data_IF_766026840705
#
_entry.id   IF_766026840705
#
_cell.length_a   1.000
_cell.length_b   1.000
_cell.length_c   1.000
_cell.angle_alpha   90.00
_cell.angle_beta   90.00
_cell.angle_gamma   90.00
#
_symmetry.space_group_name_H-M   'P 1'
#
loop_
_entity.id
_entity.type
_entity.pdbx_description
1 polymer ?
#
# COMPACT_ATOMS: atom_id res chain seq x y z
N UNK A 1 24.36 -21.34 83.79
CA UNK A 1 25.90 -20.80 84.25
C UNK A 1 26.69 -21.73 82.86
N UNK A 2 26.60 -20.52 81.88
CA UNK A 2 28.32 -21.31 80.67
C UNK A 2 28.15 -19.93 80.04
N UNK A 3 29.32 -19.60 80.41
CA UNK A 3 29.51 -18.22 79.94
C UNK A 3 30.45 -18.19 78.06
N UNK A 4 29.80 -17.99 77.30
CA UNK A 4 30.58 -17.72 76.33
C UNK A 4 31.63 -16.77 76.11
N UNK A 5 32.94 -17.94 75.51
CA UNK A 5 34.23 -17.34 75.21
C UNK A 5 34.28 -16.38 73.71
N UNK A 6 34.49 -15.29 73.83
CA UNK A 6 34.50 -13.97 72.65
C UNK A 6 36.44 -14.31 72.90
N UNK A 7 36.39 -14.09 71.29
CA UNK A 7 37.95 -13.62 70.51
C UNK A 7 38.35 -12.81 69.62
N UNK A 8 38.70 -11.99 69.46
CA UNK A 8 38.87 -10.75 69.14
C UNK A 8 38.82 -10.86 67.20
N UNK A 9 38.42 -9.75 66.88
CA UNK A 9 38.56 -9.83 65.56
C UNK A 9 40.08 -9.42 64.85
N UNK A 10 41.04 -9.80 63.91
CA UNK A 10 41.05 -8.97 62.80
C UNK A 10 41.23 -8.53 61.77
N UNK A 11 41.42 -7.39 61.29
CA UNK A 11 40.56 -6.63 59.93
C UNK A 11 41.61 -7.44 59.18
N UNK A 12 41.01 -7.45 57.62
CA UNK A 12 41.32 -7.71 56.40
C UNK A 12 40.66 -7.03 55.46
N UNK A 13 41.38 -6.17 54.63
CA UNK A 13 40.83 -5.87 53.85
C UNK A 13 40.23 -6.22 52.53
N UNK A 14 38.99 -5.57 51.82
CA UNK A 14 38.39 -6.38 50.42
C UNK A 14 39.98 -6.63 49.42
N UNK A 15 39.58 -7.21 48.80
CA UNK A 15 39.53 -7.52 47.14
C UNK A 15 38.71 -8.61 46.21
N UNK A 16 37.50 -7.22 46.03
CA UNK A 16 36.44 -7.89 45.18
C UNK A 16 36.96 -7.96 43.63
N UNK A 17 36.53 -9.67 43.73
CA UNK A 17 37.07 -9.54 41.96
C UNK A 17 35.28 -9.18 41.30
N UNK A 18 35.39 -8.29 40.70
CA UNK A 18 34.05 -7.64 39.57
C UNK A 18 34.31 -8.85 38.78
N UNK A 19 32.93 -9.70 38.10
CA UNK A 19 32.59 -10.48 37.24
C UNK A 19 32.17 -9.81 36.46
N UNK A 20 32.73 -9.43 35.06
CA UNK A 20 32.46 -8.82 34.14
C UNK A 20 31.22 -8.92 33.45
N UNK A 21 30.60 -8.50 33.83
CA UNK A 21 28.73 -8.62 33.38
C UNK A 21 29.19 -7.90 31.95
N UNK A 22 29.15 -8.04 31.05
CA UNK A 22 29.13 -8.00 29.34
C UNK A 22 27.90 -6.71 29.09
N UNK A 23 27.94 -5.53 28.61
CA UNK A 23 26.63 -4.83 28.57
C UNK A 23 25.83 -5.64 26.94
N UNK A 24 24.57 -5.56 27.44
CA UNK A 24 23.78 -6.18 26.59
C UNK A 24 24.22 -5.08 25.08
N UNK A 25 24.55 -5.88 24.19
CA UNK A 25 24.75 -5.31 22.73
C UNK A 25 23.63 -4.32 22.96
N UNK A 26 23.86 -2.95 21.82
CA UNK A 26 23.32 -2.09 21.45
C UNK A 26 22.03 -2.56 20.81
N UNK A 27 20.67 -2.38 21.16
CA UNK A 27 19.46 -2.52 20.20
C UNK A 27 19.82 -2.01 19.41
N UNK A 28 20.55 -2.26 17.51
CA UNK A 28 19.91 -1.76 16.64
C UNK A 28 18.62 -1.29 16.48
N UNK A 29 17.95 0.40 16.59
CA UNK A 29 16.97 0.90 17.14
C UNK A 29 16.54 1.18 15.35
N UNK A 30 16.22 0.02 14.80
CA UNK A 30 15.61 0.20 13.12
C UNK A 30 14.90 1.67 13.08
N UNK A 31 15.23 2.54 12.10
CA UNK A 31 14.26 4.10 12.15
C UNK A 31 12.82 3.44 12.28
N UNK A 32 11.92 3.92 13.10
CA UNK A 32 11.12 3.78 12.91
C UNK A 32 10.09 4.31 11.74
N UNK A 33 9.24 3.14 11.19
CA UNK A 33 8.51 3.18 9.82
C UNK A 33 7.64 4.55 9.76
N UNK A 34 7.58 5.08 8.58
CA UNK A 34 6.30 6.41 8.52
C UNK A 34 4.97 6.26 8.78
N UNK A 35 4.49 5.28 8.76
CA UNK A 35 3.21 4.52 9.55
C UNK A 35 3.14 5.13 10.99
N UNK A 36 4.14 3.61 11.35
CA UNK A 36 4.22 3.99 12.84
C UNK A 36 4.27 5.81 13.34
N UNK A 37 5.48 6.57 12.88
CA UNK A 37 5.35 7.38 13.44
C UNK A 37 4.26 8.59 12.89
N UNK A 38 3.73 8.30 12.11
CA UNK A 38 2.24 9.13 11.29
C UNK A 38 0.65 8.62 12.39
N UNK A 39 0.68 7.76 11.93
CA UNK A 39 -0.20 6.81 12.69
C UNK A 39 -0.32 6.29 14.14
N UNK A 40 0.33 5.47 14.58
CA UNK A 40 0.86 4.93 16.05
C UNK A 40 1.67 6.01 16.98
N UNK A 41 1.72 7.07 16.92
CA UNK A 41 2.70 8.63 18.02
C UNK A 41 2.73 7.95 19.17
N UNK A 42 1.95 7.18 19.80
CA UNK A 42 2.06 6.52 21.15
C UNK A 42 2.19 5.25 21.80
N UNK A 43 2.24 4.80 20.33
CA UNK A 43 2.74 3.12 20.57
C UNK A 43 4.22 3.09 21.13
N UNK A 44 4.68 2.52 21.81
CA UNK A 44 6.54 2.18 22.06
C UNK A 44 7.55 1.44 20.98
N UNK A 45 8.82 1.96 20.87
CA UNK A 45 9.19 1.67 19.43
C UNK A 45 9.35 0.40 19.59
N UNK A 46 9.69 -1.07 21.02
CA UNK A 46 9.44 -2.12 20.77
C UNK A 46 8.42 -2.73 20.84
N UNK A 47 7.13 -2.41 20.15
CA UNK A 47 6.42 -3.26 20.32
C UNK A 47 5.37 -3.07 18.88
N UNK A 48 5.24 -4.11 18.31
CA UNK A 48 4.90 -4.41 16.77
C UNK A 48 3.13 -3.49 16.70
N UNK A 49 3.38 -3.08 15.78
CA UNK A 49 1.87 -2.08 14.86
C UNK A 49 0.68 -3.17 15.14
N UNK A 50 -0.27 -3.00 15.60
CA UNK A 50 -1.30 -3.68 15.81
C UNK A 50 -2.09 -3.77 14.05
N UNK A 51 -2.71 -5.51 14.33
CA UNK A 51 -2.82 -6.10 13.29
C UNK A 51 -3.92 -4.75 12.56
N UNK A 52 -3.99 -4.36 11.26
CA UNK A 52 -4.97 -4.07 10.43
C UNK A 52 -5.99 -4.95 9.64
N UNK A 53 -5.62 -6.28 8.84
CA UNK A 53 -6.12 -7.23 8.53
C UNK A 53 -6.23 -8.56 9.57
N UNK A 54 -7.07 -9.18 9.80
CA UNK A 54 -7.98 -10.34 11.41
C UNK A 54 -7.32 -11.68 10.49
N UNK A 55 -7.73 -11.73 9.40
CA UNK A 55 -7.22 -13.05 8.52
C UNK A 55 -5.95 -13.60 8.96
N UNK A 56 -6.11 -15.17 9.64
CA UNK A 56 -4.75 -15.64 9.84
C UNK A 56 -3.88 -16.00 8.81
N UNK A 57 -4.54 -16.43 8.06
CA UNK A 57 -3.49 -16.16 6.68
C UNK A 57 -2.95 -15.41 5.90
N UNK A 58 -2.79 -14.01 6.79
CA UNK A 58 -2.32 -12.40 6.41
C UNK A 58 -1.10 -12.71 6.58
N UNK A 59 0.06 -12.31 5.70
CA UNK A 59 1.75 -12.11 5.81
C UNK A 59 1.75 -10.73 6.43
N UNK A 60 2.34 -10.18 7.87
CA UNK A 60 2.73 -9.36 8.28
C UNK A 60 3.40 -8.06 7.62
N UNK A 61 4.09 -8.62 6.31
CA UNK A 61 4.21 -7.48 5.05
C UNK A 61 3.45 -6.77 5.03
N UNK A 62 2.35 -7.86 4.41
CA UNK A 62 0.92 -7.16 3.83
C UNK A 62 0.48 -5.87 4.88
N UNK A 63 0.44 -6.37 6.16
CA UNK A 63 -0.20 -5.38 7.02
C UNK A 63 0.63 -3.80 7.02
N UNK A 64 2.04 -4.29 7.05
CA UNK A 64 3.08 -2.82 6.95
C UNK A 64 2.71 -2.27 6.00
N UNK A 65 2.71 -2.98 4.24
CA UNK A 65 2.47 -1.95 3.31
C UNK A 65 1.12 -1.39 3.51
N UNK A 66 0.18 -1.65 4.18
CA UNK A 66 -1.65 -1.33 3.77
C UNK A 66 -1.30 -0.25 5.14
N UNK A 67 -0.27 0.06 6.09
CA UNK A 67 -0.42 1.16 6.93
C UNK A 67 0.65 1.92 6.35
N UNK A 68 1.84 1.97 5.38
CA UNK A 68 2.37 2.56 4.63
C UNK A 68 1.84 3.21 3.66
N UNK A 69 0.57 2.77 3.05
CA UNK A 69 -0.30 3.00 1.85
C UNK A 69 -0.97 4.52 2.52
N UNK A 70 -1.55 3.96 3.84
CA UNK A 70 -2.18 4.90 4.70
C UNK A 70 -1.63 5.61 5.02
N UNK A 71 -0.93 5.77 5.88
CA UNK A 71 0.10 6.85 6.02
C UNK A 71 0.61 7.81 4.90
N UNK A 72 1.47 7.20 3.65
CA UNK A 72 0.94 7.84 2.76
C UNK A 72 -0.23 8.83 2.37
N UNK A 73 -1.01 8.43 2.46
CA UNK A 73 -2.50 8.89 1.91
C UNK A 73 -2.66 10.49 2.86
N UNK A 74 -2.91 10.17 3.96
CA UNK A 74 -3.16 11.16 4.77
C UNK A 74 -1.72 12.40 4.93
N UNK A 75 -0.74 11.65 5.00
CA UNK A 75 0.34 12.85 4.63
C UNK A 75 0.32 13.88 3.43
N UNK A 76 -0.65 12.78 2.22
CA UNK A 76 -1.45 13.59 1.19
C UNK A 76 -2.24 14.41 1.23
N UNK A 77 -3.16 13.72 1.59
CA UNK A 77 -4.33 14.52 1.51
C UNK A 77 -4.67 15.33 2.95
N UNK A 78 -4.58 14.95 3.41
CA UNK A 78 -4.95 15.47 5.19
C UNK A 78 -3.97 16.78 5.71
N UNK A 79 -2.43 16.21 5.94
CA UNK A 79 -1.47 17.03 5.91
C UNK A 79 -1.58 18.24 5.64
N UNK A 80 -1.52 18.80 4.29
CA UNK A 80 -1.74 20.25 3.45
C UNK A 80 -2.94 21.07 4.14
N UNK A 81 -3.74 20.96 4.78
CA UNK A 81 -4.95 21.25 5.06
C UNK A 81 -4.79 21.52 6.72
N UNK A 82 -4.30 20.28 7.23
CA UNK A 82 -4.83 20.18 8.58
C UNK A 82 -3.46 20.71 9.68
N UNK A 83 -2.36 21.17 8.88
CA UNK A 83 -1.32 21.67 9.72
C UNK A 83 -1.21 23.26 9.38
N UNK A 84 -2.21 23.67 8.67
CA UNK A 84 -2.77 25.11 8.53
C UNK A 84 -3.56 25.72 9.58
N UNK A 85 -4.70 24.50 10.07
CA UNK A 85 -5.73 24.62 11.19
C UNK A 85 -5.25 24.54 12.37
N UNK A 86 -4.27 23.27 13.02
CA UNK A 86 -3.43 22.66 14.09
C UNK A 86 -2.13 22.67 13.68
N UNK A 87 -1.03 23.53 14.15
CA UNK A 87 0.46 22.68 13.93
C UNK A 87 0.65 21.55 14.88
N UNK A 88 0.47 21.50 16.09
CA UNK A 88 0.52 20.30 16.90
C UNK A 88 -0.05 19.21 16.81
N UNK A 89 -0.79 18.87 16.85
CA UNK A 89 -1.75 17.87 16.77
C UNK A 89 -1.84 16.63 16.16
N UNK A 90 -1.22 15.73 17.16
CA UNK A 90 -0.73 13.98 16.67
C UNK A 90 -1.96 12.88 16.63
N UNK A 91 -3.43 13.62 16.97
CA UNK A 91 -4.34 13.01 17.43
C UNK A 91 -5.21 12.54 16.39
N UNK A 92 -5.39 13.71 15.42
CA UNK A 92 -6.43 13.38 14.09
C UNK A 92 -6.04 11.92 13.03
N UNK A 93 -4.82 11.72 12.84
CA UNK A 93 -4.16 11.14 11.72
C UNK A 93 -4.21 9.76 12.17
N UNK A 94 -4.28 9.42 14.01
CA UNK A 94 -4.24 8.20 14.22
C UNK A 94 -5.88 7.76 14.47
N UNK A 95 -6.92 8.80 14.92
CA UNK A 95 -8.24 9.23 14.67
C UNK A 95 -8.85 8.57 13.59
N UNK A 96 -8.57 9.10 12.36
CA UNK A 96 -8.85 8.65 11.25
C UNK A 96 -8.03 7.45 10.86
N UNK A 97 -7.37 6.87 11.00
CA UNK A 97 -6.63 5.44 10.89
C UNK A 97 -7.36 4.29 11.64
N UNK A 98 -7.93 4.55 13.12
CA UNK A 98 -9.07 4.09 13.59
C UNK A 98 -10.17 3.66 13.06
N UNK A 99 -10.52 4.66 11.85
CA UNK A 99 -11.97 4.80 11.36
C UNK A 99 -11.60 3.82 9.83
N UNK A 100 -10.71 4.14 9.27
CA UNK A 100 -10.23 3.57 8.28
C UNK A 100 -9.78 1.78 8.63
N UNK A 101 -9.17 1.85 9.55
CA UNK A 101 -8.95 -0.18 10.00
C UNK A 101 -10.11 -0.20 10.42
N UNK A 102 -11.27 0.01 10.35
CA UNK A 102 -12.53 -0.69 10.89
C UNK A 102 -13.70 -1.23 9.84
N UNK A 103 -13.23 0.14 8.73
CA UNK A 103 -13.76 -0.02 7.73
C UNK A 103 -12.67 -1.27 6.25
N UNK A 104 -11.60 -1.53 6.64
CA UNK A 104 -10.47 -2.41 6.31
C UNK A 104 -10.69 -3.81 6.66
N UNK A 105 -11.23 -3.90 8.01
CA UNK A 105 -11.28 -5.35 8.70
C UNK A 105 -13.05 -5.81 8.34
N UNK A 106 -14.02 -4.72 8.34
CA UNK A 106 -15.79 -5.20 8.03
C UNK A 106 -15.53 -5.72 6.57
N UNK A 107 -14.46 -4.85 5.81
CA UNK A 107 -14.44 -5.02 4.23
C UNK A 107 -14.00 -6.80 3.89
N UNK A 108 -12.61 -7.01 4.83
CA UNK A 108 -12.10 -7.70 4.72
C UNK A 108 -12.88 -9.22 4.96
N UNK A 109 -13.63 -9.03 5.96
CA UNK A 109 -14.38 -10.09 6.41
C UNK A 109 -16.18 -10.39 5.46
N UNK A 110 -16.37 -9.58 4.73
CA UNK A 110 -17.23 -9.67 4.20
C UNK A 110 -16.77 -10.08 2.75
N UNK A 111 -15.69 -10.35 2.20
CA UNK A 111 -14.53 -10.52 1.81
C UNK A 111 -14.12 -12.25 1.49
N UNK A 112 -14.02 -11.87 2.52
CA UNK A 112 -13.53 -13.65 3.37
C UNK A 112 -14.87 -14.30 3.32
N UNK A 113 -16.29 -14.31 3.30
CA UNK A 113 -17.78 -14.47 3.34
C UNK A 113 -17.88 -14.59 2.10
N UNK A 114 -17.28 -14.40 0.96
CA UNK A 114 -18.05 -14.01 -0.07
C UNK A 114 -17.64 -15.30 -1.33
N UNK A 115 -18.25 -15.82 -2.03
CA UNK A 115 -17.52 -16.52 -2.92
C UNK A 115 -17.30 -15.91 -4.18
N UNK A 116 -16.83 -15.45 -4.42
CA UNK A 116 -15.66 -14.64 -5.54
C UNK A 116 -15.65 -15.30 -6.82
N UNK A 117 -16.33 -16.89 -6.74
CA UNK A 117 -15.86 -17.12 -7.99
C UNK A 117 -16.64 -16.63 -9.04
N UNK A 118 -17.86 -16.39 -8.96
CA UNK A 118 -18.39 -15.66 -10.46
C UNK A 118 -18.07 -14.42 -11.28
N UNK A 119 -17.13 -13.93 -9.94
CA UNK A 119 -16.78 -12.58 -10.15
C UNK A 119 -15.93 -12.82 -11.24
N UNK A 120 -15.39 -13.82 -10.85
CA UNK A 120 -13.31 -14.24 -11.64
C UNK A 120 -13.30 -14.89 -12.63
N UNK A 121 -14.66 -15.90 -12.77
CA UNK A 121 -14.60 -16.67 -13.70
C UNK A 121 -15.47 -16.08 -14.80
N UNK A 122 -16.53 -15.38 -14.58
CA UNK A 122 -17.90 -15.46 -15.29
C UNK A 122 -17.92 -14.00 -15.51
N UNK A 123 -17.99 -12.88 -14.58
CA UNK A 123 -18.34 -12.17 -14.46
C UNK A 123 -17.06 -10.97 -15.35
N UNK A 124 -15.90 -10.75 -14.36
CA UNK A 124 -14.51 -10.19 -15.19
C UNK A 124 -14.19 -10.67 -16.78
N UNK A 125 -14.22 -11.56 -17.04
CA UNK A 125 -14.12 -12.26 -18.40
C UNK A 125 -14.77 -11.77 -19.23
N UNK A 126 -16.73 -11.85 -18.84
CA UNK A 126 -17.16 -11.36 -19.69
C UNK A 126 -17.22 -10.20 -19.68
N UNK A 127 -17.15 -8.96 -18.66
CA UNK A 127 -16.52 -7.67 -19.22
C UNK A 127 -15.66 -7.38 -19.73
N UNK A 128 -14.14 -7.99 -19.84
CA UNK A 128 -13.47 -7.59 -20.62
C UNK A 128 -13.78 -8.02 -22.05
N UNK A 129 -14.31 -9.04 -22.29
CA UNK A 129 -14.41 -10.12 -23.51
C UNK A 129 -15.53 -8.26 -24.37
N UNK A 130 -16.67 -7.79 -23.50
CA UNK A 130 -17.46 -6.91 -24.29
C UNK A 130 -16.68 -5.73 -24.00
N UNK A 131 -16.10 -5.46 -23.19
CA UNK A 131 -14.89 -4.46 -23.72
C UNK A 131 -14.07 -4.06 -24.90
N UNK A 132 -13.68 -5.17 -25.07
CA UNK A 132 -12.34 -5.44 -26.23
C UNK A 132 -13.54 -5.68 -27.56
N UNK A 133 -14.70 -6.39 -27.40
CA UNK A 133 -15.87 -6.58 -29.36
C UNK A 133 -16.06 -4.86 -28.87
N UNK A 134 -16.90 -4.22 -28.06
CA UNK A 134 -16.85 -2.79 -28.07
C UNK A 134 -16.13 -1.69 -28.70
N UNK A 135 -14.57 -2.10 -28.62
CA UNK A 135 -13.64 -0.99 -28.72
C UNK A 135 -13.37 -1.22 -30.02
N UNK A 136 -13.42 -2.59 -30.76
CA UNK A 136 -12.99 -2.91 -32.41
C UNK A 136 -14.10 -2.59 -33.04
N UNK A 137 -15.47 -2.72 -32.30
CA UNK A 137 -16.98 -2.29 -33.04
C UNK A 137 -16.72 -0.54 -33.20
N UNK A 138 -16.54 0.43 -32.03
CA UNK A 138 -16.23 2.13 -32.39
C UNK A 138 -15.22 2.10 -33.23
N UNK A 139 -13.88 1.21 -33.32
CA UNK A 139 -12.59 1.44 -34.14
C UNK A 139 -12.92 1.52 -35.37
N UNK A 140 -13.38 0.29 -35.96
CA UNK A 140 -14.54 -0.43 -37.15
C UNK A 140 -15.02 1.34 -38.01
N UNK A 141 -15.59 1.66 -36.75
CA UNK A 141 -16.48 2.97 -37.05
C UNK A 141 -15.86 4.23 -37.75
N UNK A 142 -14.92 4.82 -37.03
CA UNK A 142 -13.93 5.98 -36.89
C UNK A 142 -13.77 6.20 -38.25
N UNK A 143 -13.52 7.51 -38.66
CA UNK A 143 -13.82 8.37 -39.99
C UNK A 143 -14.84 7.65 -41.46
N UNK A 144 -15.92 7.04 -40.47
CA UNK A 144 -17.13 6.56 -41.32
C UNK A 144 -18.03 7.34 -41.65
N UNK A 145 -19.36 8.08 -42.02
CA UNK A 145 -20.48 8.47 -41.93
C UNK A 145 -21.35 8.20 -40.88
N UNK A 146 -21.21 7.11 -40.41
CA UNK A 146 -22.03 6.50 -39.12
C UNK A 146 -20.92 7.27 -37.89
N UNK A 147 -20.06 7.55 -37.73
CA UNK A 147 -19.44 8.87 -36.53
C UNK A 147 -19.46 9.74 -36.39
N UNK A 148 -20.73 10.30 -36.54
CA UNK A 148 -21.19 11.78 -36.71
C UNK A 148 -20.69 12.44 -37.76
N UNK A 149 -21.03 11.83 -38.76
CA UNK A 149 -19.96 12.33 -40.37
C UNK A 149 -18.89 12.15 -40.05
N UNK A 150 -18.03 11.35 -39.65
CA UNK A 150 -16.42 11.42 -39.05
C UNK A 150 -15.76 12.06 -38.37
N UNK A 151 -17.12 13.14 -37.69
CA UNK A 151 -16.23 14.09 -36.76
C UNK A 151 -15.88 13.25 -35.16
N UNK A 152 -16.67 12.43 -34.70
CA UNK A 152 -16.71 11.58 -33.27
C UNK A 152 -15.19 10.88 -33.03
N UNK A 153 -14.81 10.94 -32.15
CA UNK A 153 -13.35 10.40 -31.74
C UNK A 153 -13.65 9.48 -31.29
N UNK A 154 -12.46 8.12 -31.12
CA UNK A 154 -12.74 7.25 -30.67
C UNK A 154 -13.40 7.03 -29.10
N UNK A 155 -12.94 7.57 -28.09
CA UNK A 155 -13.45 7.53 -26.96
C UNK A 155 -15.29 7.91 -26.78
N UNK A 156 -15.64 9.26 -27.97
CA UNK A 156 -16.74 9.59 -27.97
C UNK A 156 -17.57 7.83 -28.85
N UNK A 157 -16.96 7.54 -29.52
CA UNK A 157 -18.07 6.22 -30.02
C UNK A 157 -17.49 5.05 -29.56
N UNK A 158 -17.06 4.52 -28.36
CA UNK A 158 -16.89 3.47 -27.33
C UNK A 158 -17.81 3.78 -26.34
N UNK A 159 -18.10 5.25 -26.18
CA UNK A 159 -18.63 5.81 -24.82
C UNK A 159 -20.24 5.85 -25.15
N UNK A 160 -20.58 6.05 -26.46
CA UNK A 160 -21.81 5.44 -27.33
C UNK A 160 -22.28 4.29 -26.92
N UNK A 161 -21.42 3.34 -27.38
CA UNK A 161 -21.90 2.19 -26.91
C UNK A 161 -21.98 1.79 -26.06
N UNK A 162 -21.52 2.10 -24.34
CA UNK A 162 -21.67 2.08 -23.25
C UNK A 162 -21.88 3.13 -22.19
N UNK A 163 -22.27 3.46 -22.19
CA UNK A 163 -22.77 5.20 -21.52
C UNK A 163 -22.78 4.37 -19.87
N UNK A 164 -21.96 5.43 -19.07
CA UNK A 164 -22.04 4.83 -17.86
C UNK A 164 -22.13 6.79 -17.08
N UNK A 165 -22.79 6.74 -15.77
CA UNK A 165 -23.38 7.98 -14.98
C UNK A 165 -21.81 8.41 -14.88
N UNK A 166 -20.81 7.31 -13.97
CA UNK A 166 -20.23 7.93 -13.35
C UNK A 166 -18.61 8.02 -15.00
N UNK A 167 -18.99 8.19 -15.62
CA UNK A 167 -17.76 7.99 -16.79
C UNK A 167 -18.25 8.97 -18.03
N UNK A 168 -17.43 10.04 -18.05
CA UNK A 168 -17.79 10.58 -19.42
C UNK A 168 -17.28 10.58 -20.37
N UNK A 169 -17.84 10.75 -21.71
CA UNK A 169 -16.87 10.27 -23.03
C UNK A 169 -15.46 10.36 -23.22
N UNK A 170 -15.00 11.59 -22.53
CA UNK A 170 -13.54 11.92 -22.21
C UNK A 170 -13.22 10.99 -21.62
N UNK A 171 -12.99 10.21 -21.04
CA UNK A 171 -12.91 9.12 -19.48
C UNK A 171 -12.02 10.11 -18.60
N UNK A 172 -13.43 11.24 -18.30
CA UNK A 172 -13.79 11.97 -16.45
C UNK A 172 -14.37 11.18 -15.81
N UNK A 173 -13.56 10.59 -14.79
CA UNK A 173 -14.56 10.03 -13.59
C UNK A 173 -15.31 11.25 -12.90
N UNK A 174 -16.74 10.96 -12.83
CA UNK A 174 -17.38 11.93 -11.95
C UNK A 174 -17.42 12.07 -10.26
N UNK A 175 -17.17 12.60 -9.82
CA UNK A 175 -16.65 13.26 -8.25
C UNK A 175 -17.86 12.76 -7.61
N UNK A 176 -19.12 13.29 -8.04
CA UNK A 176 -20.44 13.09 -7.45
C UNK A 176 -20.86 11.87 -6.87
N UNK A 177 -20.51 10.88 -8.18
CA UNK A 177 -20.30 9.25 -8.52
C UNK A 177 -19.49 8.59 -7.36
N UNK A 178 -18.01 8.78 -7.16
CA UNK A 178 -17.56 8.11 -6.23
C UNK A 178 -17.64 8.73 -4.91
N UNK A 179 -18.58 10.18 -4.81
CA UNK A 179 -18.62 10.59 -3.14
C UNK A 179 -19.95 9.45 -3.05
N UNK A 180 -20.73 9.28 -3.65
CA UNK A 180 -21.60 8.51 -3.41
C UNK A 180 -21.94 6.97 -2.98
N UNK A 181 -20.91 6.39 -4.17
CA UNK A 181 -20.89 5.49 -3.86
C UNK A 181 -19.94 5.17 -2.64
N UNK A 182 -19.01 6.09 -1.88
CA UNK A 182 -17.91 5.92 -0.83
C UNK A 182 -18.75 6.32 0.73
N UNK A 183 -20.27 6.59 0.06
CA UNK A 183 -20.79 7.27 1.56
C UNK A 183 -21.71 5.93 1.77
N UNK A 184 -22.10 5.19 0.57
CA UNK A 184 -23.30 4.24 0.79
C UNK A 184 -21.66 3.08 1.30
N UNK A 185 -20.39 2.81 0.87
CA UNK A 185 -19.30 2.28 1.77
C UNK A 185 -19.67 1.90 3.57
N UNK A 186 -19.39 3.58 3.49
CA UNK A 186 -19.13 3.83 4.66
C UNK A 186 -20.22 3.66 5.54
N UNK A 187 -21.63 3.63 5.37
CA UNK A 187 -23.09 3.63 5.92
C UNK A 187 -22.85 1.92 5.92
N UNK A 188 -22.37 1.42 4.95
CA UNK A 188 -22.13 -0.24 5.20
C UNK A 188 -21.32 -0.58 6.12
N UNK A 189 -19.81 0.19 6.42
CA UNK A 189 -19.15 -0.64 6.99
C UNK A 189 -18.52 0.36 8.42
N UNK A 190 -19.63 1.01 8.66
CA UNK A 190 -19.22 1.79 9.88
C UNK A 190 -20.14 1.22 10.68
N UNK A 191 -19.73 1.21 12.35
CA UNK A 191 -21.32 1.38 13.25
C UNK A 191 -21.73 2.80 13.61
N UNK A 192 -22.76 2.66 13.93
CA UNK A 192 -23.37 4.05 14.30
C UNK A 192 -22.62 5.31 15.02
N UNK A 193 -21.95 5.03 15.89
CA UNK A 193 -21.15 6.12 16.42
C UNK A 193 -19.98 6.44 15.99
N UNK A 194 -19.57 5.65 14.86
CA UNK A 194 -18.72 6.37 13.95
C UNK A 194 -19.16 7.00 12.47
N UNK A 195 -20.85 6.45 12.28
CA UNK A 195 -21.78 7.31 10.76
C UNK A 195 -22.54 8.13 11.29
N UNK A 196 -22.93 8.48 12.05
CA UNK A 196 -24.14 9.45 13.09
C UNK A 196 -23.52 10.35 12.83
N UNK A 197 -22.28 11.17 13.44
CA UNK A 197 -21.67 12.74 13.44
C UNK A 197 -21.12 13.31 12.03
N UNK A 198 -22.18 13.89 11.46
CA UNK A 198 -21.73 14.29 10.10
C UNK A 198 -20.49 14.64 10.10
N UNK A 199 -19.87 15.66 10.69
CA UNK A 199 -18.35 15.96 10.23
C UNK A 199 -17.39 14.71 10.43
N UNK A 200 -17.55 13.85 11.22
CA UNK A 200 -16.30 12.58 10.73
C UNK A 200 -16.81 11.84 9.51
N UNK A 201 -18.11 11.54 9.41
CA UNK A 201 -18.52 11.16 8.33
C UNK A 201 -17.57 11.44 6.83
N UNK A 202 -18.33 13.09 6.86
CA UNK A 202 -17.46 14.02 5.73
C UNK A 202 -16.46 14.11 5.59
N UNK A 203 -15.66 14.35 6.69
CA UNK A 203 -13.95 14.14 6.73
C UNK A 203 -13.61 12.86 6.00
N UNK A 204 -13.77 11.85 6.96
CA UNK A 204 -13.43 10.88 6.45
C UNK A 204 -14.18 10.32 4.58
N UNK A 205 -15.26 10.66 3.97
CA UNK A 205 -15.49 10.18 3.57
C UNK A 205 -14.48 11.57 1.82
N UNK A 206 -14.58 12.57 2.67
CA UNK A 206 -13.67 13.28 1.17
C UNK A 206 -12.40 13.12 1.23
N UNK A 207 -11.66 12.31 2.15
CA UNK A 207 -10.33 11.78 2.18
C UNK A 207 -10.43 10.69 1.21
N UNK A 208 -11.25 9.72 1.52
CA UNK A 208 -11.71 8.50 0.59
C UNK A 208 -11.30 8.83 -0.92
N UNK A 209 -12.14 10.07 -0.97
CA UNK A 209 -12.51 10.22 -2.59
C UNK A 209 -11.26 11.05 -3.08
N UNK A 210 -10.46 11.50 -2.09
CA UNK A 210 -9.30 12.58 -2.75
C UNK A 210 -8.27 11.15 -2.84
N UNK A 211 -8.56 9.75 -2.34
CA UNK A 211 -7.02 8.72 -2.11
C UNK A 211 -7.84 8.16 -3.58
N UNK A 212 -8.80 7.82 -3.35
CA UNK A 212 -9.82 7.29 -5.01
C UNK A 212 -9.33 7.97 -6.47
N UNK A 213 -10.04 9.11 -6.54
CA UNK A 213 -9.70 10.46 -7.25
C UNK A 213 -8.56 10.84 -7.91
N UNK A 214 -8.19 10.94 -6.66
CA UNK A 214 -6.54 11.53 -6.96
C UNK A 214 -5.12 10.87 -7.12
N UNK A 215 -5.54 9.72 -6.16
CA UNK A 215 -4.55 8.64 -6.25
C UNK A 215 -4.60 7.53 -6.47
N UNK A 216 -5.50 6.90 -7.09
CA UNK A 216 -5.85 5.88 -7.26
C UNK A 216 -6.40 5.31 -8.77
N UNK A 217 -7.19 6.02 -9.15
CA UNK A 217 -7.65 5.89 -10.36
C UNK A 217 -6.89 6.34 -11.53
N UNK A 218 -6.43 7.30 -11.59
CA UNK A 218 -5.63 7.71 -12.55
C UNK A 218 -4.34 6.88 -12.69
N UNK A 219 -3.78 6.31 -11.89
CA UNK A 219 -2.60 4.96 -11.65
C UNK A 219 -3.49 3.55 -12.39
N UNK A 220 -4.17 3.22 -11.98
CA UNK A 220 -4.64 1.86 -12.12
C UNK A 220 -5.47 1.78 -13.80
N UNK A 221 -5.97 3.48 -14.14
CA UNK A 221 -6.65 3.06 -15.25
C UNK A 221 -5.36 3.39 -16.70
N UNK A 222 -3.99 3.51 -16.08
CA UNK A 222 -3.17 3.69 -17.17
C UNK A 222 -2.21 2.58 -17.76
N UNK A 223 -2.32 2.74 -18.91
CA UNK A 223 -2.15 1.26 -20.29
C UNK A 223 -0.49 0.67 -19.41
N UNK A 224 0.16 1.36 -19.29
CA UNK A 224 1.28 0.60 -18.31
C UNK A 224 1.15 0.00 -17.07
N UNK A 225 0.40 0.57 -15.96
CA UNK A 225 0.03 -0.73 -15.04
C UNK A 225 -0.91 -1.07 -14.85
N UNK A 226 -2.04 -1.33 -16.09
CA UNK A 226 -2.24 -2.88 -16.62
C UNK A 226 -1.76 -3.73 -17.22
N UNK A 227 -1.15 -3.26 -18.11
CA UNK A 227 0.27 -3.99 -18.70
C UNK A 227 1.07 -4.92 -17.55
N UNK A 228 1.94 -3.85 -16.90
CA UNK A 228 2.46 -4.27 -16.01
C UNK A 228 1.99 -5.67 -14.63
N UNK A 229 0.62 -5.35 -14.26
CA UNK A 229 -0.13 -5.93 -13.36
C UNK A 229 -0.31 -7.52 -13.81
N UNK A 230 -0.95 -7.67 -15.42
CA UNK A 230 -0.87 -8.48 -15.72
C UNK A 230 0.57 -9.84 -16.20
N UNK A 231 1.58 -8.82 -16.58
CA UNK A 231 2.41 -9.43 -16.49
C UNK A 231 3.08 -9.80 -15.26
N UNK A 232 3.43 -9.22 -14.02
CA UNK A 232 3.50 -9.42 -12.65
C UNK A 232 2.54 -10.93 -12.37
N UNK A 233 1.25 -11.06 -12.75
CA UNK A 233 0.03 -11.86 -11.94
C UNK A 233 0.58 -13.13 -12.97
N UNK A 234 0.90 -13.21 -14.15
CA UNK A 234 1.49 -14.09 -15.30
C UNK A 234 3.36 -14.78 -14.20
N UNK A 235 3.59 -14.38 -13.51
CA UNK A 235 4.84 -14.43 -13.49
C UNK A 235 5.73 -14.29 -14.65
N UNK A 236 5.95 -13.50 -15.54
CA UNK A 236 6.65 -13.15 -17.02
C UNK A 236 8.03 -12.53 -16.25
N UNK A 237 7.58 -11.22 -14.85
CA UNK A 237 8.40 -10.41 -14.72
C UNK A 237 9.64 -11.65 -13.95
N UNK A 238 9.34 -12.52 -13.29
CA UNK A 238 10.09 -13.08 -12.56
C UNK A 238 10.84 -14.24 -13.32
N UNK A 239 10.53 -14.86 -14.18
CA UNK A 239 10.95 -15.43 -14.90
C UNK A 239 11.73 -15.06 -16.14
N UNK A 240 11.61 -13.77 -16.67
CA UNK A 240 13.54 -12.71 -16.93
C UNK A 240 13.99 -12.31 -16.48
N UNK A 241 13.65 -12.42 -14.93
CA UNK A 241 14.91 -12.04 -14.02
C UNK A 241 15.87 -13.21 -13.52
N UNK A 242 14.94 -14.47 -13.60
CA UNK A 242 15.53 -15.43 -13.01
C UNK A 242 16.78 -16.13 -14.75
N UNK A 243 15.96 -15.98 -15.97
CA UNK A 243 16.87 -16.19 -16.85
C UNK A 243 17.91 -15.37 -17.09
N UNK A 244 17.82 -13.91 -16.81
CA UNK A 244 18.79 -12.54 -16.80
C UNK A 244 20.02 -13.10 -16.07
N UNK A 245 19.38 -13.40 -14.58
CA UNK A 245 20.61 -13.80 -13.61
C UNK A 245 21.44 -15.22 -14.12
N UNK A 246 20.45 -16.09 -14.72
CA UNK A 246 21.32 -17.26 -15.12
C UNK A 246 21.85 -17.35 -16.23
N UNK A 247 21.50 -16.44 -17.02
CA UNK A 247 22.65 -15.71 -17.87
C UNK A 247 23.58 -15.02 -17.62
N UNK A 248 23.73 -14.13 -16.48
CA UNK A 248 24.81 -13.47 -16.13
C UNK A 248 25.55 -14.64 -14.88
N UNK A 249 24.62 -15.59 -14.29
CA UNK A 249 25.56 -16.37 -13.78
C UNK A 249 27.20 -17.13 -14.44
N UNK A 250 25.99 -17.56 -15.89
CA UNK A 250 26.39 -17.93 -16.87
C UNK A 250 28.05 -17.29 -17.50
N UNK A 251 27.88 -15.93 -17.77
CA UNK A 251 28.71 -15.67 -18.64
C UNK A 251 29.75 -14.94 -17.37
N UNK A 252 29.72 -15.04 -16.20
CA UNK A 252 30.75 -15.42 -15.31
C UNK A 252 31.37 -16.15 -14.79
N UNK A 253 30.80 -17.50 -14.99
CA UNK A 253 31.47 -18.75 -14.91
C UNK A 253 32.24 -19.11 -16.40
N UNK A 254 32.19 -18.35 -17.72
CA UNK A 254 33.11 -18.33 -18.27
C UNK A 254 34.30 -17.93 -18.41
N UNK A 255 35.35 -17.87 -18.04
CA UNK A 255 36.85 -17.59 -17.67
C UNK A 255 36.84 -16.30 -18.53
N UNK A 256 36.26 -15.98 -19.73
CA UNK A 256 36.87 -15.04 -20.80
C UNK A 256 35.98 -14.10 -20.88
N UNK A 257 34.71 -13.84 -20.60
CA UNK A 257 33.72 -13.03 -20.43
C UNK A 257 33.48 -12.24 -19.24
N UNK A 258 33.47 -13.18 -18.04
CA UNK A 258 33.53 -12.18 -16.68
C UNK A 258 34.61 -11.40 -16.94
N UNK A 259 35.93 -11.61 -17.04
CA UNK A 259 36.83 -10.49 -16.62
C UNK A 259 36.53 -9.08 -17.95
N UNK A 260 36.17 -9.64 -18.75
CA UNK A 260 35.43 -8.08 -19.57
C UNK A 260 34.30 -7.43 -19.12
N UNK A 261 32.92 -8.23 -18.52
CA UNK A 261 31.75 -7.49 -17.64
C UNK A 261 32.67 -7.16 -16.10
N UNK A 262 33.65 -7.46 -15.20
CA UNK A 262 34.23 -7.05 -14.47
C UNK A 262 34.83 -5.41 -14.83
N UNK A 263 36.04 -5.61 -15.66
CA UNK A 263 36.29 -4.23 -16.45
C UNK A 263 35.31 -3.33 -16.52
N UNK A 264 33.95 -3.73 -17.81
CA UNK A 264 33.37 -3.01 -18.06
C UNK A 264 32.87 -2.07 -16.45
N UNK A 265 32.15 -2.82 -15.49
CA UNK A 265 31.63 -2.27 -14.27
C UNK A 265 32.63 -1.37 -13.12
N UNK A 266 34.07 -1.70 -13.50
CA UNK A 266 34.95 -1.53 -12.94
C UNK A 266 35.52 0.23 -13.52
N UNK A 267 35.15 0.42 -15.11
CA UNK A 267 35.23 1.84 -15.52
C UNK A 267 33.98 2.62 -15.16
N UNK A 268 32.65 2.34 -15.23
CA UNK A 268 31.43 3.08 -15.35
C UNK A 268 31.03 3.53 -13.36
N UNK A 269 31.95 3.07 -12.83
CA UNK A 269 32.19 3.34 -11.33
C UNK A 269 32.89 4.42 -10.97
N UNK A 270 34.29 4.35 -11.75
CA UNK A 270 35.13 5.34 -11.62
C UNK A 270 34.46 6.59 -12.46
N UNK A 271 33.52 6.73 -13.25
CA UNK A 271 33.35 8.29 -13.90
C UNK A 271 32.11 8.34 -12.88
N UNK A 272 31.87 8.33 -11.90
CA UNK A 272 30.82 8.98 -11.30
C UNK A 272 31.60 9.38 -9.93
N UNK A 273 32.87 8.87 -9.56
CA UNK A 273 33.27 9.78 -8.73
C UNK A 273 34.47 11.04 -8.92
#
# INVERSE_FOLDING_TARGET
MALETRTDGARSIQSATSSDKQPPPPKVVKPASLARRLLFPQLPADSDLPPLLISPSVTPELNDELYNFVATALRAYVHPWWTKITRYDKEFLPAITRVVTNIVQVLEARLTETDLSPLVFRDIPMLVSTHYTDYRNAQAKLQTSYASGGAATLPQLFHQLQPHMAVSADGKVDEAYIRQALDDVLRTCLPPADYEPETERYIVREILVDVVQGGIVPKVTQPWFIHRTILTLLGLEKRKQSELSSYIQYLSSSSVEGAVLNYISSQILRQKA
#
